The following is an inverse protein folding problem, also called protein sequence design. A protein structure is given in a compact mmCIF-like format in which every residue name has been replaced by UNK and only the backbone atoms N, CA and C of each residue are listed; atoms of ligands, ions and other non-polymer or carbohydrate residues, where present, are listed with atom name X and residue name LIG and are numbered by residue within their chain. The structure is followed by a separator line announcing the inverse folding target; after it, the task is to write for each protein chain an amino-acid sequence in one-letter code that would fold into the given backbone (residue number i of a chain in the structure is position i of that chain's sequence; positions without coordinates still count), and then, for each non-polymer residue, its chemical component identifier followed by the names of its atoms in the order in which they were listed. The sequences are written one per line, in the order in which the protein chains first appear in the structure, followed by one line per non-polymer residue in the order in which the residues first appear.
data_IF_437258056978
#
_entry.id   IF_437258056978
#
_cell.length_a   1.000
_cell.length_b   1.000
_cell.length_c   1.000
_cell.angle_alpha   90.00
_cell.angle_beta   90.00
_cell.angle_gamma   90.00
#
_symmetry.space_group_name_H-M   'P 1'
#
loop_
_entity.id
_entity.type
_entity.pdbx_description
1 polymer ?
#
# COMPACT_ATOMS: atom_id res chain seq x y z
N UNK A 1 8.18 -14.23 18.15
CA UNK A 1 7.70 -13.67 16.92
C UNK A 1 6.97 -12.48 17.09
N UNK A 2 7.32 -11.38 16.54
CA UNK A 2 6.63 -10.08 16.85
C UNK A 2 5.50 -10.19 15.15
N UNK A 3 4.40 -9.93 16.09
CA UNK A 3 3.39 -9.39 14.86
C UNK A 3 3.71 -7.72 14.01
N UNK A 4 3.87 -7.64 13.29
CA UNK A 4 3.86 -6.21 12.72
C UNK A 4 2.58 -5.70 13.13
N UNK A 5 2.82 -4.25 13.22
CA UNK A 5 1.37 -3.68 13.41
C UNK A 5 0.64 -3.13 12.37
N UNK A 6 1.26 -2.99 11.39
CA UNK A 6 0.73 -2.68 10.06
C UNK A 6 -0.21 -3.74 9.21
N UNK A 7 0.57 -5.14 8.96
CA UNK A 7 0.30 -6.76 8.83
C UNK A 7 -0.74 -6.89 9.79
N UNK A 8 -2.04 -7.36 9.11
CA UNK A 8 -3.07 -8.36 10.10
C UNK A 8 -2.43 -9.65 9.78
N UNK A 9 -1.48 -10.04 8.84
CA UNK A 9 -1.46 -11.27 8.93
C UNK A 9 -0.25 -11.70 9.63
N UNK A 10 0.65 -11.24 10.74
CA UNK A 10 2.39 -11.62 10.30
C UNK A 10 3.14 -10.70 10.59
N UNK A 11 4.32 -11.16 10.67
CA UNK A 11 5.46 -10.33 11.02
C UNK A 11 6.64 -10.22 8.90
N UNK A 12 6.78 -9.42 9.10
CA UNK A 12 7.73 -9.34 7.63
C UNK A 12 8.09 -10.09 6.81
N UNK A 13 9.08 -11.17 7.77
CA UNK A 13 9.69 -12.21 7.20
C UNK A 13 8.54 -13.22 6.56
N UNK A 14 6.85 -13.64 7.38
CA UNK A 14 6.53 -13.61 6.87
C UNK A 14 5.91 -13.30 4.95
N UNK A 15 5.44 -12.21 5.29
CA UNK A 15 5.55 -11.26 3.78
C UNK A 15 6.31 -11.78 3.27
N UNK A 16 7.59 -11.45 3.23
CA UNK A 16 8.73 -11.91 2.12
C UNK A 16 8.64 -13.51 1.41
N UNK A 17 8.39 -14.43 2.68
CA UNK A 17 7.93 -16.24 2.18
C UNK A 17 6.95 -16.16 1.16
N UNK A 18 6.07 -15.17 1.72
CA UNK A 18 4.96 -15.57 0.53
C UNK A 18 5.34 -14.57 -0.98
N UNK A 19 5.57 -13.89 -0.75
CA UNK A 19 6.50 -13.06 -1.95
C UNK A 19 7.21 -13.83 -2.44
N UNK A 20 7.79 -14.96 -1.54
CA UNK A 20 8.77 -16.25 -2.96
C UNK A 20 8.25 -17.01 -3.13
N UNK A 21 7.32 -17.38 -2.91
CA UNK A 21 6.19 -17.95 -3.06
C UNK A 21 5.48 -17.79 -4.31
N UNK A 22 4.71 -16.67 -4.18
CA UNK A 22 4.24 -16.34 -5.54
C UNK A 22 4.78 -15.95 -6.69
N UNK A 23 6.34 -15.25 -6.61
CA UNK A 23 7.28 -15.58 -7.63
C UNK A 23 7.63 -16.87 -7.80
N UNK A 24 7.64 -17.89 -7.37
CA UNK A 24 7.99 -19.28 -7.68
C UNK A 24 6.91 -19.81 -9.15
N UNK A 25 5.38 -19.90 -8.47
CA UNK A 25 4.51 -19.98 -9.03
C UNK A 25 3.61 -19.22 -10.32
N UNK A 26 4.32 -17.86 -10.61
CA UNK A 26 4.08 -17.11 -11.39
C UNK A 26 5.62 -17.31 -12.81
N UNK A 27 7.04 -17.86 -12.42
CA UNK A 27 7.65 -18.42 -12.83
C UNK A 27 7.76 -19.63 -13.18
N UNK A 28 6.41 -20.63 -12.63
CA UNK A 28 6.47 -21.73 -13.18
C UNK A 28 5.91 -21.97 -14.13
N UNK A 29 5.24 -20.68 -15.08
CA UNK A 29 4.02 -20.57 -16.18
C UNK A 29 4.68 -19.66 -17.14
N UNK A 30 6.36 -19.52 -16.95
CA UNK A 30 6.97 -18.88 -17.80
C UNK A 30 6.76 -17.40 -17.07
N UNK A 31 6.37 -16.39 -16.44
CA UNK A 31 6.28 -15.48 -16.23
C UNK A 31 7.32 -14.92 -15.28
N UNK A 32 8.02 -13.59 -15.72
CA UNK A 32 8.75 -13.00 -14.74
C UNK A 32 8.74 -12.14 -13.68
N UNK A 33 8.35 -12.28 -12.54
CA UNK A 33 7.57 -10.74 -11.51
C UNK A 33 8.97 -10.77 -10.80
N UNK A 34 8.80 -9.31 -10.49
CA UNK A 34 10.07 -8.91 -9.78
C UNK A 34 10.01 -9.51 -8.39
N UNK A 35 10.37 -9.63 -7.23
CA UNK A 35 9.80 -10.00 -5.46
C UNK A 35 9.34 -8.83 -4.94
N UNK A 36 9.19 -7.70 -5.21
CA UNK A 36 8.64 -6.18 -4.89
C UNK A 36 7.24 -6.15 -5.32
N UNK A 37 7.18 -6.68 -6.64
CA UNK A 37 6.17 -6.73 -7.14
C UNK A 37 5.26 -7.98 -6.48
N UNK A 38 5.82 -8.87 -6.21
CA UNK A 38 5.10 -9.83 -5.08
C UNK A 38 5.25 -10.08 -3.67
N UNK A 39 5.39 -8.94 -3.40
CA UNK A 39 5.22 -8.27 -2.01
C UNK A 39 3.77 -7.88 -1.02
N UNK A 40 3.61 -8.31 -0.39
CA UNK A 40 2.29 -7.33 0.03
C UNK A 40 2.22 -6.17 1.00
N UNK A 41 2.11 -5.38 0.15
CA UNK A 41 2.03 -4.02 1.09
C UNK A 41 0.79 -4.05 1.78
N UNK A 42 0.82 -3.84 3.26
CA UNK A 42 -0.35 -3.24 3.88
C UNK A 42 -0.22 -1.77 4.44
N UNK A 43 -1.62 -1.28 4.62
CA UNK A 43 -1.23 0.17 4.92
C UNK A 43 -1.89 0.77 4.01
N UNK A 44 -1.93 2.40 3.98
CA UNK A 44 -2.22 3.25 3.24
C UNK A 44 -0.77 3.15 1.87
N UNK A 45 -1.35 3.36 0.59
CA UNK A 45 -0.19 3.23 -0.13
C UNK A 45 0.50 4.43 0.30
N UNK A 46 1.93 4.51 0.83
CA UNK A 46 2.84 5.77 0.89
C UNK A 46 2.74 6.52 -0.55
N UNK A 47 2.57 5.75 -1.49
CA UNK A 47 2.72 6.71 -2.82
C UNK A 47 1.34 6.97 -2.90
N UNK A 48 0.40 7.18 -2.81
CA UNK A 48 -1.12 7.76 -2.79
C UNK A 48 -0.94 9.27 -2.38
N UNK A 49 -1.12 10.59 -3.27
CA UNK A 49 -1.34 11.80 -2.22
C UNK A 49 -2.31 11.26 -1.36
N UNK A 50 -2.24 12.13 -0.31
CA UNK A 50 -2.77 12.33 0.97
C UNK A 50 -4.00 13.54 0.14
N UNK A 51 -5.01 13.19 -0.21
CA UNK A 51 -5.82 14.43 -0.58
C UNK A 51 -6.57 14.65 0.13
N UNK A 52 -6.89 15.79 0.91
CA UNK A 52 -7.25 16.62 1.70
C UNK A 52 -8.94 16.34 1.16
N UNK A 53 -9.98 15.60 2.23
CA UNK A 53 -11.25 15.72 1.18
C UNK A 53 -12.18 17.14 1.08
N UNK A 54 -11.87 17.81 2.15
CA UNK A 54 -12.01 19.45 2.42
C UNK A 54 -11.47 20.49 1.96
N UNK A 55 -10.52 20.45 1.35
CA UNK A 55 -9.66 21.14 0.62
C UNK A 55 -11.02 22.43 -0.17
N UNK A 56 -11.59 21.60 -1.15
CA UNK A 56 -12.79 22.61 -2.33
C UNK A 56 -13.54 22.83 -0.85
N UNK A 57 -13.75 22.77 0.46
CA UNK A 57 -14.86 23.21 1.11
C UNK A 57 -14.28 24.71 1.66
N UNK A 58 -13.02 24.66 2.33
CA UNK A 58 -12.25 25.55 2.73
C UNK A 58 -11.81 26.87 2.08
N UNK A 59 -11.87 26.37 0.43
CA UNK A 59 -12.05 27.43 -0.62
C UNK A 59 -13.47 28.18 -1.13
N UNK A 60 -14.18 27.39 -0.67
CA UNK A 60 -15.70 27.69 -0.73
C UNK A 60 -15.83 28.71 0.47
N UNK A 61 -15.19 28.44 1.67
CA UNK A 61 -15.93 29.37 2.48
C UNK A 61 -14.82 30.54 3.07
N UNK A 62 -13.94 30.07 2.14
CA UNK A 62 -12.47 31.50 2.34
C UNK A 62 -13.18 32.77 0.99
N UNK A 63 -13.48 32.00 -0.25
CA UNK A 63 -14.44 33.07 -1.15
C UNK A 63 -15.47 33.46 -0.37
N UNK A 64 -16.44 33.26 0.31
CA UNK A 64 -17.48 33.83 0.77
C UNK A 64 -17.16 35.07 1.69
N UNK A 65 -16.06 34.08 2.68
CA UNK A 65 -15.46 35.23 3.58
C UNK A 65 -15.06 36.84 2.83
N UNK A 66 -14.77 36.86 2.16
CA UNK A 66 -14.23 37.70 0.94
C UNK A 66 -15.37 38.61 0.65
N UNK A 67 -16.39 38.35 0.11
CA UNK A 67 -17.68 39.07 -0.38
C UNK A 67 -18.08 39.59 0.83
#
# INVERSE_FOLDING_TARGET
MEFDRVSPLGDERGDIRNAQIVKAVFGAQGMNVALKDAMLCWGEDEDKPEVDPFAALEDALSLAAMS
#
